data_IF_035909815386
#
_entry.id   IF_035909815386
#
_cell.length_a   1.000
_cell.length_b   1.000
_cell.length_c   1.000
_cell.angle_alpha   90.00
_cell.angle_beta   90.00
_cell.angle_gamma   90.00
#
_symmetry.space_group_name_H-M   'P 1'
#
loop_
_entity.id
_entity.type
_entity.pdbx_description
1 polymer ?
#
# COMPACT_ATOMS: atom_id res chain seq x y z
N UNK A 1 -9.10 -14.53 -2.03
CA UNK A 1 -9.77 -14.11 -1.09
C UNK A 1 -9.19 -12.38 -1.41
N UNK A 2 -10.44 -11.52 -1.91
CA UNK A 2 -9.83 -10.21 -2.25
C UNK A 2 -9.25 -9.55 -1.14
N UNK A 3 -8.17 -8.67 -1.55
CA UNK A 3 -7.25 -8.05 -0.68
C UNK A 3 -6.28 -6.86 -0.66
N UNK A 4 -6.46 -5.76 0.16
CA UNK A 4 -4.78 -5.19 -0.28
C UNK A 4 -4.08 -5.03 0.69
N UNK A 5 -4.51 -5.18 2.10
CA UNK A 5 -3.39 -5.13 3.05
C UNK A 5 -2.72 -6.39 3.81
N UNK A 6 -3.38 -7.31 3.43
CA UNK A 6 -2.91 -9.13 3.88
C UNK A 6 -1.33 -9.08 3.23
N UNK A 7 -0.63 -9.50 4.28
CA UNK A 7 0.41 -9.77 3.88
C UNK A 7 0.96 -11.45 4.91
N UNK A 8 1.36 -12.23 4.11
CA UNK A 8 1.72 -13.83 4.95
C UNK A 8 1.94 -13.93 6.12
N UNK A 9 3.74 -12.94 6.04
CA UNK A 9 3.95 -12.81 7.60
C UNK A 9 3.89 -11.76 8.32
N UNK A 10 2.14 -11.20 7.78
CA UNK A 10 1.64 -10.56 8.92
C UNK A 10 1.11 -11.24 10.29
N UNK A 11 1.40 -11.21 11.46
CA UNK A 11 1.09 -11.95 12.76
C UNK A 11 -0.10 -10.94 13.28
N UNK A 12 -0.27 -9.95 12.72
CA UNK A 12 -1.53 -9.24 13.12
C UNK A 12 -1.70 -7.99 12.10
N UNK A 13 -2.68 -8.58 11.09
CA UNK A 13 -3.27 -7.58 10.07
C UNK A 13 -3.82 -6.42 9.86
N UNK A 14 -3.85 -5.44 9.51
CA UNK A 14 -4.38 -4.08 9.80
C UNK A 14 -5.98 -3.90 9.63
N UNK A 15 -6.39 -5.18 8.98
CA UNK A 15 -7.95 -5.14 8.34
C UNK A 15 -8.05 -3.88 7.77
N UNK A 16 -7.32 -2.89 7.41
CA UNK A 16 -7.32 -2.08 6.68
C UNK A 16 -8.27 -1.43 5.81
N UNK A 17 -8.46 -2.30 4.38
CA UNK A 17 -8.80 -2.44 3.42
C UNK A 17 -10.34 -3.02 3.44
N UNK A 18 -10.94 -3.88 4.58
CA UNK A 18 -12.33 -4.46 4.18
C UNK A 18 -12.34 -4.88 3.72
N UNK A 19 -12.17 -5.84 2.56
CA UNK A 19 -12.03 -6.42 1.11
C UNK A 19 -12.24 -7.78 1.41
N UNK A 20 -11.71 -8.66 2.79
CA UNK A 20 -11.50 -10.25 2.55
C UNK A 20 -12.65 -10.61 3.65
N UNK A 21 -13.98 -9.85 3.55
CA UNK A 21 -14.96 -9.97 4.07
C UNK A 21 -15.64 -11.69 3.42
N UNK A 22 -15.84 -12.87 4.90
CA UNK A 22 -16.79 -14.18 4.79
C UNK A 22 -17.87 -14.37 5.57
N UNK A 23 -18.59 -14.83 5.41
CA UNK A 23 -19.74 -15.36 5.93
C UNK A 23 -19.27 -16.78 6.59
N UNK A 24 -19.53 -16.73 8.05
CA UNK A 24 -19.27 -17.70 8.73
C UNK A 24 -20.50 -18.85 9.30
N UNK A 25 -20.92 -19.79 8.98
CA UNK A 25 -21.93 -20.47 9.28
C UNK A 25 -22.68 -20.33 10.99
N UNK A 26 -21.68 -20.11 11.56
CA UNK A 26 -22.04 -19.95 13.23
C UNK A 26 -22.01 -18.43 13.61
N UNK A 27 -21.50 -17.31 12.63
CA UNK A 27 -21.12 -16.02 13.30
C UNK A 27 -22.09 -15.35 12.49
N UNK A 28 -23.45 -14.43 13.52
CA UNK A 28 -24.63 -13.70 12.75
C UNK A 28 -24.02 -12.63 11.60
N UNK A 29 -22.60 -11.70 11.47
CA UNK A 29 -22.10 -10.98 10.47
C UNK A 29 -21.15 -11.40 9.69
N UNK A 30 -20.38 -11.11 9.04
CA UNK A 30 -20.11 -11.34 7.70
C UNK A 30 -18.54 -10.59 8.59
N UNK A 31 -17.18 -11.34 8.44
CA UNK A 31 -16.02 -11.01 9.52
C UNK A 31 -15.01 -10.97 7.91
N UNK A 32 -14.26 -10.18 8.51
CA UNK A 32 -12.55 -10.17 7.78
C UNK A 32 -12.19 -11.23 8.11
N UNK A 33 -12.07 -12.35 7.03
CA UNK A 33 -10.87 -13.87 6.65
C UNK A 33 -9.42 -13.12 7.41
N UNK A 34 -8.91 -12.13 7.21
CA UNK A 34 -7.77 -12.39 7.56
C UNK A 34 -7.44 -11.98 8.73
N UNK A 35 -8.46 -11.67 9.93
CA UNK A 35 -8.61 -11.88 11.28
C UNK A 35 -9.17 -13.10 11.93
N UNK A 36 -9.75 -14.13 11.61
CA UNK A 36 -10.64 -14.67 12.09
C UNK A 36 -9.76 -16.52 12.19
N UNK A 37 -9.46 -16.69 13.22
CA UNK A 37 -8.41 -17.56 13.50
C UNK A 37 -9.70 -19.47 12.68
N UNK A 38 -8.80 -19.75 12.06
CA UNK A 38 -9.09 -21.27 11.97
C UNK A 38 -9.71 -22.08 12.87
N UNK A 39 -10.94 -22.83 12.51
CA UNK A 39 -11.44 -23.85 14.01
C UNK A 39 -11.80 -24.88 12.83
N UNK A 40 -11.73 -26.38 13.65
CA UNK A 40 -12.47 -27.55 12.98
C UNK A 40 -13.57 -27.39 12.58
N UNK A 41 -14.38 -27.82 11.34
CA UNK A 41 -15.62 -28.22 11.10
C UNK A 41 -16.31 -26.50 10.67
N UNK A 42 -15.34 -25.44 11.01
CA UNK A 42 -15.58 -24.11 9.86
C UNK A 42 -16.29 -24.26 8.60
N UNK A 43 -17.75 -23.99 8.59
CA UNK A 43 -17.96 -23.59 7.16
C UNK A 43 -18.11 -22.02 6.64
N UNK A 44 -17.60 -21.59 5.49
CA UNK A 44 -17.06 -20.28 5.11
C UNK A 44 -17.85 -19.94 3.58
N UNK A 45 -18.49 -18.91 3.43
CA UNK A 45 -18.88 -18.45 2.44
C UNK A 45 -18.41 -17.52 1.94
N UNK A 46 -17.88 -17.28 0.98
CA UNK A 46 -16.84 -15.89 0.36
C UNK A 46 -17.59 -15.36 -0.78
N UNK A 47 -18.58 -15.49 -1.17
CA UNK A 47 -19.29 -15.10 -2.51
C UNK A 47 -21.45 -14.55 -2.71
N UNK A 48 -21.73 -14.92 -1.38
CA UNK A 48 -22.77 -14.37 -0.56
C UNK A 48 -23.22 -13.01 -1.24
N UNK A 49 -24.72 -13.03 -1.28
CA UNK A 49 -24.66 -11.51 -1.90
C UNK A 49 -24.26 -10.54 -0.32
N UNK A 50 -24.62 -10.97 0.57
CA UNK A 50 -24.19 -10.20 1.77
C UNK A 50 -22.28 -9.37 1.61
N UNK A 51 -21.56 -10.73 1.47
CA UNK A 51 -20.28 -10.65 1.03
C UNK A 51 -19.61 -9.58 0.19
N UNK A 52 -20.38 -9.57 -1.14
CA UNK A 52 -20.02 -8.72 -2.32
C UNK A 52 -20.84 -7.81 -2.11
N UNK A 53 -21.60 -6.88 -1.20
CA UNK A 53 -22.26 -5.74 -1.19
C UNK A 53 -21.18 -5.15 0.14
N UNK A 54 -20.72 -5.69 0.85
CA UNK A 54 -19.68 -4.95 2.28
C UNK A 54 -18.57 -5.21 1.08
N UNK A 55 -17.69 -5.76 0.43
CA UNK A 55 -16.63 -5.49 -0.35
C UNK A 55 -16.83 -4.08 -1.65
N UNK A 56 -17.96 -4.38 -2.33
CA UNK A 56 -18.13 -3.23 -2.93
C UNK A 56 -18.23 -1.78 -1.75
N UNK A 57 -19.05 -2.17 -0.58
CA UNK A 57 -18.68 -0.78 0.12
C UNK A 57 -17.62 -0.35 0.53
N UNK A 58 -16.61 -1.12 0.58
CA UNK A 58 -15.37 -0.86 1.06
C UNK A 58 -14.49 -0.78 0.27
N UNK A 59 -14.67 -0.65 -1.00
CA UNK A 59 -13.81 -0.53 -2.20
C UNK A 59 -14.13 0.53 -2.65
N UNK A 60 -15.70 1.16 -2.60
CA UNK A 60 -15.77 2.19 -2.96
C UNK A 60 -15.89 3.47 -1.86
N UNK A 61 -15.35 2.94 -0.41
CA UNK A 61 -14.88 4.11 0.45
C UNK A 61 -13.39 4.35 0.36
N UNK A 62 -12.54 3.19 -0.04
CA UNK A 62 -11.14 3.21 -0.04
C UNK A 62 -10.90 4.20 -1.53
N UNK A 63 -11.95 4.19 -2.40
CA UNK A 63 -11.52 4.69 -3.88
C UNK A 63 -12.56 6.41 -3.32
N UNK A 64 -12.92 6.83 -2.35
CA UNK A 64 -13.55 7.76 -2.10
C UNK A 64 -12.16 8.75 -1.26
N UNK A 65 -11.37 7.81 -1.05
CA UNK A 65 -10.36 8.55 -0.49
C UNK A 65 -9.17 8.70 -1.31
N UNK A 66 -8.98 7.91 -2.50
CA UNK A 66 -7.88 7.82 -3.50
C UNK A 66 -8.21 8.36 -4.57
N UNK A 67 -7.21 9.45 -4.97
CA UNK A 67 -7.00 9.85 -6.04
C UNK A 67 -6.27 9.40 -7.50
N UNK A 68 -7.50 8.57 -8.26
CA UNK A 68 -7.87 7.86 -9.23
C UNK A 68 -6.97 8.71 -10.58
N UNK A 69 -5.97 8.79 -10.60
CA UNK A 69 -5.20 9.30 -11.96
C UNK A 69 -4.53 8.02 -12.11
N UNK A 70 -5.45 6.94 -12.90
CA UNK A 70 -4.79 6.30 -13.18
C UNK A 70 -3.59 6.33 -14.67
N UNK A 71 -4.21 7.49 -15.28
CA UNK A 71 -3.66 7.21 -16.92
C UNK A 71 -2.24 7.96 -16.32
N UNK A 72 -1.82 8.30 -15.34
CA UNK A 72 -0.34 8.85 -15.24
C UNK A 72 0.36 8.42 -13.79
N UNK A 73 -0.11 7.12 -14.09
CA UNK A 73 0.36 6.57 -12.56
C UNK A 73 1.15 4.84 -12.80
N UNK A 74 2.35 5.52 -12.33
CA UNK A 74 2.92 3.88 -12.67
C UNK A 74 2.74 2.13 -12.34
N UNK A 75 1.55 1.90 -11.96
CA UNK A 75 1.08 0.90 -11.81
C UNK A 75 -0.31 0.47 -12.26
N UNK A 76 -0.67 1.46 -13.52
CA UNK A 76 -1.69 1.63 -14.11
C UNK A 76 -1.32 -0.14 -15.28
N UNK A 77 -2.75 -0.64 -14.97
CA UNK A 77 -2.67 -1.94 -15.89
C UNK A 77 -2.22 -2.84 -15.16
N UNK A 78 -1.57 -2.91 -13.91
CA UNK A 78 -0.89 -3.71 -12.90
C UNK A 78 -1.11 -3.32 -11.54
N UNK A 79 -2.52 -2.95 -11.01
CA UNK A 79 -2.61 -2.30 -10.15
C UNK A 79 -3.69 -3.43 -8.78
N UNK A 80 -3.18 -4.03 -8.26
CA UNK A 80 -4.32 -4.48 -7.27
C UNK A 80 -5.03 -4.47 -7.05
N UNK A 81 -5.89 -2.47 -6.66
CA UNK A 81 -6.95 -1.79 -7.04
C UNK A 81 -7.62 -2.14 -7.70
N UNK A 82 -7.51 -1.74 -9.13
CA UNK A 82 -7.92 -1.69 -10.68
C UNK A 82 -8.49 -3.10 -10.61
N UNK A 83 -7.85 -4.22 -10.54
CA UNK A 83 -8.38 -5.57 -10.31
C UNK A 83 -9.49 -6.02 -9.77
N UNK A 84 -9.25 -5.53 -7.82
CA UNK A 84 -10.43 -5.76 -7.36
C UNK A 84 -11.63 -4.71 -7.77
N UNK A 85 -11.35 -3.45 -8.38
CA UNK A 85 -12.22 -2.49 -8.67
C UNK A 85 -13.40 -3.30 -10.56
N UNK A 86 -12.19 -3.72 -10.96
CA UNK A 86 -12.93 -4.95 -12.66
C UNK A 86 -13.60 -5.98 -11.28
N UNK A 87 -13.05 -6.92 -10.32
CA UNK A 87 -13.28 -8.47 -10.02
C UNK A 87 -15.19 -7.72 -9.28
N UNK A 88 -15.28 -6.25 -8.46
CA UNK A 88 -16.14 -6.25 -7.63
C UNK A 88 -17.14 -5.22 -8.68
N UNK A 89 -17.19 -4.99 -9.86
CA UNK A 89 -18.10 -4.20 -11.07
C UNK A 89 -18.13 -3.18 -10.03
N UNK A 90 -17.23 -2.31 -9.64
CA UNK A 90 -16.82 -1.09 -9.35
C UNK A 90 -16.37 0.02 -9.96
N UNK A 91 -16.85 1.24 -10.28
CA UNK A 91 -15.56 2.03 -10.97
C UNK A 91 -15.17 3.02 -10.13
N UNK A 92 -13.43 2.68 -11.10
CA UNK A 92 -12.50 3.63 -9.86
C UNK A 92 -12.75 5.00 -9.99
N UNK A 93 -13.89 5.78 -10.41
CA UNK A 93 -14.35 7.02 -9.62
C UNK A 93 -16.01 6.97 -9.40
N UNK A 94 -16.59 6.72 -8.26
CA UNK A 94 -17.85 6.73 -7.61
C UNK A 94 -18.30 7.56 -7.93
N UNK A 95 -19.74 7.66 -8.44
CA UNK A 95 -20.59 8.96 -8.63
C UNK A 95 -20.92 9.57 -7.69
N UNK A 96 -21.43 8.40 -6.78
CA UNK A 96 -22.59 8.62 -5.52
C UNK A 96 -21.94 8.76 -3.74
N UNK A 97 -20.39 8.77 -4.24
CA UNK A 97 -19.87 9.56 -2.93
C UNK A 97 -19.21 10.82 -3.34
N UNK A 98 -19.44 12.10 -3.06
CA UNK A 98 -18.40 12.85 -2.81
C UNK A 98 -16.85 12.43 -2.75
N UNK A 99 -16.23 12.59 -3.31
CA UNK A 99 -14.93 12.60 -2.91
C UNK A 99 -14.65 13.17 -2.28
N UNK A 100 -13.74 12.89 -0.61
CA UNK A 100 -13.91 13.43 0.17
C UNK A 100 -12.97 14.48 0.30
N UNK A 101 -13.29 15.63 -0.19
CA UNK A 101 -12.07 16.52 -0.17
C UNK A 101 -11.15 16.93 1.14
N UNK A 102 -10.49 15.63 0.84
CA UNK A 102 -9.23 16.19 2.03
C UNK A 102 -8.15 17.03 1.56
N UNK A 103 -7.72 17.61 2.51
CA UNK A 103 -6.54 18.59 2.75
C UNK A 103 -5.47 17.13 2.47
N UNK A 104 -5.06 16.50 1.50
CA UNK A 104 -3.85 15.95 1.12
C UNK A 104 -2.43 16.77 0.98
N UNK A 105 -1.44 16.48 2.05
CA UNK A 105 -0.59 16.95 2.36
C UNK A 105 0.43 16.20 0.91
N UNK A 106 1.40 17.45 0.28
CA UNK A 106 1.94 17.25 -0.45
C UNK A 106 3.14 16.33 -0.54
N UNK A 107 3.59 15.84 -1.44
CA UNK A 107 4.26 14.25 -1.70
C UNK A 107 5.52 14.49 -0.99
N UNK A 108 5.91 13.34 0.07
CA UNK A 108 7.03 13.43 0.41
C UNK A 108 8.55 12.21 0.05
N UNK A 109 9.14 13.43 -0.20
CA UNK A 109 10.66 13.17 -1.00
C UNK A 109 11.30 12.41 -0.22
N UNK A 110 11.80 11.70 -0.65
CA UNK A 110 13.35 10.75 0.05
C UNK A 110 14.03 10.59 -1.01
N UNK A 111 15.45 10.12 -0.64
CA UNK A 111 16.34 10.21 -1.76
C UNK A 111 16.34 9.23 -2.57
N UNK A 112 16.00 8.55 -2.76
CA UNK A 112 15.33 6.99 -3.57
C UNK A 112 14.19 6.88 -4.00
N UNK A 113 12.98 7.68 -3.34
CA UNK A 113 11.78 7.31 -3.83
C UNK A 113 10.61 8.82 -3.66
N UNK A 114 9.96 8.86 -4.36
CA UNK A 114 9.04 9.82 -3.48
C UNK A 114 7.79 9.07 -2.90
N UNK A 115 6.78 9.79 -2.23
CA UNK A 115 5.39 8.91 -1.57
C UNK A 115 4.64 10.05 -2.17
N UNK A 116 3.35 9.42 -3.02
CA UNK A 116 2.65 10.15 -2.77
C UNK A 116 1.46 10.20 -2.05
N UNK A 117 0.95 11.12 -1.19
CA UNK A 117 0.01 10.48 0.03
C UNK A 117 -1.49 10.37 -0.73
N UNK A 118 -1.57 11.31 -1.97
CA UNK A 118 -2.92 10.65 -2.45
C UNK A 118 -3.06 9.83 -3.30
N UNK A 119 -2.32 8.86 -3.56
CA UNK A 119 -2.49 7.43 -4.25
C UNK A 119 -2.51 6.36 -2.83
N UNK A 120 -2.77 6.63 -2.06
CA UNK A 120 -2.15 5.91 -0.76
C UNK A 120 -3.44 5.45 -0.58
N UNK A 121 -3.76 3.82 0.16
CA UNK A 121 -5.24 3.28 0.30
C UNK A 121 -5.40 2.83 1.40
N UNK A 122 -3.88 3.47 2.21
CA UNK A 122 -3.55 3.14 4.13
C UNK A 122 -3.51 2.12 4.37
N UNK A 123 -3.40 0.70 3.45
CA UNK A 123 -2.83 -0.79 3.45
C UNK A 123 -2.34 -1.56 4.65
N UNK A 124 -1.05 -0.64 5.12
CA UNK A 124 0.19 -0.63 5.59
C UNK A 124 0.93 -1.32 5.45
N UNK A 125 1.17 -1.60 4.37
CA UNK A 125 1.73 -2.98 3.86
C UNK A 125 3.40 -2.53 3.95
N UNK A 126 3.78 -1.10 3.96
CA UNK A 126 4.93 -0.11 3.78
C UNK A 126 5.39 -0.45 5.12
N UNK A 127 4.40 -0.02 6.11
CA UNK A 127 4.68 0.13 7.37
C UNK A 127 5.20 -1.23 8.19
N UNK A 128 4.69 -2.73 7.46
CA UNK A 128 4.94 -3.80 8.08
C UNK A 128 6.07 -4.16 7.09
N UNK A 129 6.62 -3.59 6.03
CA UNK A 129 7.75 -4.33 5.29
C UNK A 129 9.06 -2.92 5.99
N UNK A 130 8.81 -1.60 6.38
CA UNK A 130 9.79 -1.06 6.66
C UNK A 130 10.10 -1.55 8.72
N UNK A 131 9.21 -2.16 8.72
CA UNK A 131 9.60 -2.59 10.38
C UNK A 131 10.40 -4.11 10.26
N UNK A 132 10.09 -4.78 9.50
CA UNK A 132 10.00 -6.20 9.19
C UNK A 132 11.74 -6.34 8.32
N UNK A 133 12.32 -5.15 8.02
CA UNK A 133 13.75 -4.59 7.51
C UNK A 133 14.12 -4.18 8.55
N UNK A 134 13.70 -3.70 9.88
CA UNK A 134 14.54 -3.05 10.70
C UNK A 134 14.54 -1.85 10.50
N UNK A 135 13.97 -1.07 9.62
CA UNK A 135 14.12 0.15 9.56
C UNK A 135 13.24 1.19 10.33
N UNK A 136 11.83 0.57 10.80
CA UNK A 136 11.10 1.07 11.75
C UNK A 136 10.12 2.47 11.34
N UNK A 137 10.91 3.07 10.43
CA UNK A 137 10.30 4.42 9.84
C UNK A 137 9.17 5.45 9.63
N UNK A 138 8.79 4.42 8.99
CA UNK A 138 7.32 4.38 8.44
C UNK A 138 6.55 3.98 9.51
N UNK A 139 5.09 4.87 9.63
CA UNK A 139 3.95 4.72 10.40
C UNK A 139 2.64 5.24 10.23
N UNK A 140 1.87 5.00 10.67
CA UNK A 140 0.58 5.33 10.42
C UNK A 140 0.68 6.83 11.53
N UNK A 141 0.38 8.14 10.81
CA UNK A 141 0.28 9.24 11.52
C UNK A 141 -0.93 9.87 11.88
N UNK A 142 -0.99 11.31 12.30
CA UNK A 142 -2.48 11.41 12.78
C UNK A 142 -3.41 10.56 12.82
N UNK A 143 -4.86 10.98 13.06
CA UNK A 143 -6.09 10.04 13.51
C UNK A 143 -7.15 10.55 12.57
N UNK A 144 -8.06 9.61 12.44
CA UNK A 144 -9.55 9.97 12.26
C UNK A 144 -9.15 10.10 10.49
N UNK A 145 -10.36 10.96 9.72
CA UNK A 145 -10.25 11.17 8.32
C UNK A 145 -9.13 12.28 8.41
N UNK A 146 -8.20 12.27 9.17
CA UNK A 146 -6.82 12.67 8.22
C UNK A 146 -5.50 11.62 8.78
N UNK A 147 -5.70 10.57 8.83
CA UNK A 147 -4.41 9.66 9.09
C UNK A 147 -3.86 9.42 7.74
N UNK A 148 -3.00 9.32 7.91
CA UNK A 148 -1.74 8.96 6.39
C UNK A 148 -0.26 8.56 6.94
N UNK A 149 0.04 8.02 6.01
CA UNK A 149 1.43 7.47 6.09
C UNK A 149 2.35 8.28 6.18
N UNK A 150 3.41 8.27 7.04
CA UNK A 150 4.07 8.82 6.76
C UNK A 150 5.72 8.57 8.22
N UNK A 151 6.59 9.39 7.98
CA UNK A 151 7.62 9.21 9.28
C UNK A 151 7.71 9.80 10.24
N UNK A 152 8.36 8.79 11.15
CA UNK A 152 8.45 9.33 12.55
C UNK A 152 9.68 10.54 12.51
N UNK A 153 8.97 11.51 13.66
CA UNK A 153 9.81 12.68 13.95
C UNK A 153 11.67 12.64 13.75
N UNK A 154 12.39 13.18 13.58
CA UNK A 154 13.74 13.31 13.51
C UNK A 154 14.18 13.37 15.15
N UNK A 155 13.82 13.59 16.36
CA UNK A 155 13.84 13.64 17.84
C UNK A 155 14.24 12.25 18.46
N UNK A 156 13.66 11.24 17.44
CA UNK A 156 14.53 9.74 17.85
C UNK A 156 15.42 9.32 16.53
N UNK A 157 15.56 10.10 15.77
CA UNK A 157 16.45 9.65 14.79
C UNK A 157 17.55 9.11 14.85
N UNK A 158 18.55 8.93 16.12
CA UNK A 158 20.01 8.47 15.64
C UNK A 158 19.99 7.00 16.23
N UNK A 159 18.57 6.10 15.96
CA UNK A 159 18.37 5.08 16.27
C UNK A 159 17.59 4.49 14.87
N UNK A 160 17.02 5.60 13.78
CA UNK A 160 15.96 5.19 13.47
C UNK A 160 16.77 5.57 11.47
N UNK A 161 17.76 4.82 11.14
CA UNK A 161 17.70 5.39 9.86
C UNK A 161 17.00 4.51 8.64
N UNK A 162 16.94 5.14 7.60
CA UNK A 162 16.28 4.44 6.21
C UNK A 162 17.59 3.83 5.55
N UNK A 163 17.55 1.95 6.07
CA UNK A 163 18.65 1.86 4.98
C UNK A 163 18.33 1.94 3.12
N UNK A 164 17.81 2.33 3.08
CA UNK A 164 17.46 2.48 1.52
C UNK A 164 16.77 1.32 1.10
N UNK A 165 16.70 0.10 1.73
CA UNK A 165 15.96 -1.61 0.85
C UNK A 165 15.31 -1.44 -0.01
N UNK A 166 13.76 -0.31 0.11
CA UNK A 166 12.82 -0.14 -1.02
C UNK A 166 12.06 -1.13 -0.92
N UNK A 167 11.75 -1.95 0.39
CA UNK A 167 10.90 -3.10 0.61
C UNK A 167 9.43 -2.13 1.00
N UNK A 168 9.32 -1.14 1.52
CA UNK A 168 7.92 -0.22 1.05
C UNK A 168 7.23 0.19 -0.11
N UNK A 169 8.40 -0.21 -0.91
CA UNK A 169 8.13 0.68 -2.15
C UNK A 169 7.06 -0.86 -2.90
N UNK A 170 8.41 -1.90 -3.15
CA UNK A 170 7.97 -2.98 -3.53
C UNK A 170 6.66 -3.43 -3.09
N UNK A 171 6.71 -3.46 -1.55
CA UNK A 171 4.93 -3.94 -0.92
C UNK A 171 3.61 -2.65 -1.03
N UNK A 172 3.85 -1.89 -1.71
CA UNK A 172 3.01 -0.92 -2.14
C UNK A 172 1.86 -1.62 -3.64
N UNK A 173 0.53 -1.20 -3.15
CA UNK A 173 -0.14 -2.17 -3.60
C UNK A 173 -1.06 -0.73 -5.06
N UNK A 174 -0.31 0.04 -4.88
CA UNK A 174 -1.26 0.84 -5.51
C UNK A 174 -0.12 2.25 -5.96
N UNK A 175 1.32 1.94 -6.19
CA UNK A 175 2.31 3.22 -6.41
C UNK A 175 2.24 4.55 -6.08
N UNK A 176 1.73 4.53 -4.86
CA UNK A 176 1.75 5.85 -3.86
C UNK A 176 3.42 5.74 -3.38
N UNK A 177 4.08 4.53 -3.02
CA UNK A 177 5.78 5.21 -3.22
C UNK A 177 6.01 4.47 -4.36
N UNK A 178 6.64 5.13 -5.37
CA UNK A 178 7.70 4.59 -6.26
C UNK A 178 8.91 5.18 -6.35
N UNK A 179 9.91 4.40 -6.86
CA UNK A 179 11.38 4.41 -7.19
C UNK A 179 11.44 6.03 -8.25
N UNK A 180 12.28 6.84 -7.52
CA UNK A 180 12.78 7.73 -8.26
C UNK A 180 13.78 7.21 -9.37
N UNK A 181 13.70 7.85 -10.86
CA UNK A 181 14.09 7.14 -12.09
C UNK A 181 15.72 8.45 -12.27
N UNK A 182 16.55 7.67 -10.95
CA UNK A 182 18.16 8.27 -11.08
C UNK A 182 18.61 7.29 -12.45
N UNK A 183 19.09 8.32 -13.15
CA UNK A 183 19.62 8.19 -13.85
C UNK A 183 21.20 7.25 -13.00
N UNK A 184 22.05 6.21 -13.49
CA UNK A 184 22.84 5.72 -12.44
C UNK A 184 23.87 7.02 -13.07
N UNK A 185 24.45 7.33 -11.17
CA UNK A 185 25.64 7.90 -11.47
C UNK A 185 26.69 8.30 -12.60
N UNK A 186 26.84 8.88 -13.72
CA UNK A 186 27.94 8.64 -14.56
C UNK A 186 28.94 7.83 -13.75
N UNK A 187 29.17 6.38 -14.24
CA UNK A 187 31.02 6.29 -13.79
C UNK A 187 31.39 6.68 -14.60
N UNK A 188 32.38 7.58 -13.65
CA UNK A 188 33.75 8.61 -14.66
C UNK A 188 34.18 6.98 -15.19
N UNK A 189 34.16 7.06 -16.19
CA UNK A 189 35.37 6.27 -17.09
C UNK A 189 36.49 7.67 -17.18
N UNK A 190 37.03 6.72 -16.05
CA UNK A 190 38.86 6.99 -16.06
C UNK A 190 39.40 5.87 -17.25
N UNK A 191 39.36 6.36 -18.24
CA UNK A 191 39.76 5.43 -19.20
C UNK A 191 41.24 5.19 -18.59
N UNK A 192 41.34 4.14 -18.60
CA UNK A 192 43.05 3.48 -18.34
C UNK A 192 43.92 4.28 -19.36
N UNK A 193 44.92 5.28 -18.74
CA UNK A 193 46.08 6.06 -19.78
C UNK A 193 46.60 5.05 -20.77
N UNK A 194 47.00 5.62 -21.55
CA UNK A 194 48.06 4.84 -23.13
C UNK A 194 49.61 3.70 -22.14
N UNK A 195 49.06 2.35 -21.79
CA UNK A 195 50.43 1.55 -21.57
C UNK A 195 51.28 2.09 -22.10
N UNK A 196 52.68 2.46 -21.30
CA UNK A 196 53.77 2.92 -21.93
C UNK A 196 54.91 1.58 -21.99
N UNK A 197 55.19 1.55 -23.60
CA UNK A 197 55.45 0.14 -23.94
C UNK A 197 57.24 0.65 -23.56
N UNK A 198 57.64 1.21 -22.65
CA UNK A 198 59.03 1.23 -22.35
C UNK A 198 59.21 1.07 -20.80
N UNK A 199 58.98 0.35 -19.79
CA UNK A 199 59.50 -0.03 -18.74
C UNK A 199 59.23 -1.51 -18.52
#
# INVERSE_FOLDING_TARGET
>A
MPNLCFVADMTDPPVSCRLCFVEVADVPQPVPACKVAVRAGMVVQTATDRVRRLQRSALRLLLSAHRADCRNCPANKQCPLQDMARFLGVRLRPRRLEQVQRDVPDPMEHPLFTFIPSRCVLCGRCVHACRTHGGGLLTYIRRGFDTLIGALPVDDAESLHCGGCLACEAACPVAAIFIKDTEPPEATMEAPGPLDPSR
#
